data_IF_099654213793
#
_entry.id   IF_099654213793
#
_cell.length_a   1.000
_cell.length_b   1.000
_cell.length_c   1.000
_cell.angle_alpha   90.00
_cell.angle_beta   90.00
_cell.angle_gamma   90.00
#
_symmetry.space_group_name_H-M   'P 1'
#
loop_
_entity.id
_entity.type
_entity.pdbx_description
1 polymer ?
#
# COMPACT_ATOMS: atom_id res chain seq x y z
N UNK A 1 64.23 -44.53 -45.89
CA UNK A 1 64.55 -43.91 -44.75
C UNK A 1 64.82 -42.97 -44.58
N UNK A 2 64.24 -41.51 -43.87
CA UNK A 2 62.46 -41.13 -43.26
C UNK A 2 62.21 -39.97 -44.35
N UNK A 3 61.09 -39.88 -44.35
CA UNK A 3 60.33 -38.34 -44.69
C UNK A 3 60.39 -37.37 -43.71
N UNK A 4 60.88 -36.07 -44.17
CA UNK A 4 60.86 -34.91 -43.48
C UNK A 4 58.80 -34.27 -44.06
N UNK A 5 58.33 -34.48 -42.45
CA UNK A 5 56.55 -34.10 -42.34
C UNK A 5 56.77 -32.80 -41.68
N UNK A 6 56.62 -31.65 -42.66
CA UNK A 6 56.34 -30.40 -42.12
C UNK A 6 55.25 -30.41 -41.37
N UNK A 7 55.12 -30.07 -40.21
CA UNK A 7 53.51 -29.54 -39.26
C UNK A 7 53.80 -28.05 -39.92
N UNK A 8 52.23 -28.10 -39.88
CA UNK A 8 51.82 -26.78 -40.48
C UNK A 8 50.96 -26.72 -38.93
N UNK A 9 50.94 -25.99 -38.07
CA UNK A 9 50.82 -25.55 -36.91
C UNK A 9 50.07 -24.66 -37.18
N UNK A 10 48.34 -25.31 -37.37
CA UNK A 10 47.25 -23.80 -37.31
C UNK A 10 46.13 -23.47 -36.15
N UNK A 11 46.78 -22.00 -36.15
CA UNK A 11 46.63 -21.56 -34.86
C UNK A 11 45.12 -20.90 -35.45
N UNK A 12 44.03 -21.56 -34.83
CA UNK A 12 42.94 -21.40 -34.45
C UNK A 12 42.58 -19.52 -33.96
N UNK A 13 41.76 -19.18 -34.77
CA UNK A 13 41.44 -17.81 -34.22
C UNK A 13 39.63 -18.22 -32.91
N UNK A 14 40.41 -16.76 -31.91
CA UNK A 14 39.65 -17.09 -30.77
C UNK A 14 38.23 -16.17 -30.72
N UNK A 15 37.19 -16.86 -31.33
CA UNK A 15 35.88 -16.28 -31.42
C UNK A 15 35.77 -15.50 -29.68
N UNK A 16 35.82 -14.26 -29.32
CA UNK A 16 34.75 -14.06 -28.43
C UNK A 16 33.26 -13.56 -28.49
N UNK A 17 32.74 -14.22 -27.91
CA UNK A 17 31.05 -14.15 -28.13
C UNK A 17 30.99 -12.86 -27.64
N UNK A 18 30.91 -11.70 -27.70
CA UNK A 18 30.34 -10.42 -26.99
C UNK A 18 28.70 -10.79 -26.54
N UNK A 19 28.72 -11.66 -25.40
CA UNK A 19 27.22 -11.67 -24.67
C UNK A 19 26.42 -10.32 -24.63
N UNK A 20 25.57 -9.94 -24.94
CA UNK A 20 24.69 -8.68 -25.01
C UNK A 20 24.00 -9.01 -23.62
N UNK A 21 23.97 -8.58 -22.67
CA UNK A 21 23.17 -8.64 -21.97
C UNK A 21 21.69 -7.83 -21.92
N UNK A 22 20.59 -8.34 -22.25
CA UNK A 22 19.69 -7.59 -22.47
C UNK A 22 18.89 -7.41 -20.78
N UNK A 23 19.58 -6.06 -20.82
CA UNK A 23 18.57 -5.44 -19.19
C UNK A 23 17.47 -4.78 -19.29
N UNK A 24 16.56 -5.95 -19.13
CA UNK A 24 14.76 -5.81 -18.81
C UNK A 24 14.80 -5.23 -17.87
N UNK A 25 14.35 -3.57 -17.79
CA UNK A 25 14.25 -2.76 -16.61
C UNK A 25 12.84 -2.88 -16.68
N UNK A 26 12.39 -3.84 -15.47
CA UNK A 26 11.23 -4.18 -14.93
C UNK A 26 10.11 -2.93 -14.87
N UNK A 27 9.52 -2.13 -15.55
CA UNK A 27 8.43 -1.08 -15.03
C UNK A 27 7.76 -1.67 -13.99
N UNK A 28 7.55 -1.11 -13.07
CA UNK A 28 6.54 -1.55 -11.97
C UNK A 28 5.42 -1.26 -12.54
N UNK A 29 4.46 -1.97 -13.40
CA UNK A 29 3.20 -1.63 -13.59
C UNK A 29 2.00 -1.91 -12.72
N UNK A 30 1.69 0.04 -12.77
CA UNK A 30 0.30 0.05 -12.16
C UNK A 30 -0.85 -1.16 -12.47
N UNK A 31 -1.40 -1.30 -11.45
CA UNK A 31 -2.70 -2.70 -11.38
C UNK A 31 -3.75 -1.53 -12.04
N UNK A 32 -4.74 -2.30 -12.61
CA UNK A 32 -6.07 -1.19 -12.91
C UNK A 32 -6.53 -0.99 -11.51
N UNK A 33 -7.43 0.36 -11.34
CA UNK A 33 -8.17 0.52 -10.08
C UNK A 33 -9.31 -0.18 -9.75
N UNK A 34 -9.41 -0.33 -8.44
CA UNK A 34 -10.61 -2.02 -8.03
C UNK A 34 -12.01 -1.38 -8.47
N UNK A 35 -12.67 -2.41 -8.63
CA UNK A 35 -13.97 -2.55 -9.10
C UNK A 35 -14.68 -2.02 -7.30
N UNK A 36 -14.34 -0.87 -7.33
CA UNK A 36 -14.90 -0.70 -5.12
C UNK A 36 -16.61 -0.91 -5.49
N UNK A 37 -16.90 -1.98 -4.87
CA UNK A 37 -18.56 -2.23 -4.47
C UNK A 37 -18.77 -1.77 -3.20
N UNK A 38 -17.98 -1.54 -2.05
CA UNK A 38 -18.14 -0.90 -0.60
C UNK A 38 -18.94 0.74 -0.71
N UNK A 39 -20.32 0.07 0.00
CA UNK A 39 -20.57 1.55 -0.25
C UNK A 39 -20.21 3.21 0.44
N UNK A 40 -20.28 4.12 -0.15
CA UNK A 40 -19.85 5.38 0.54
C UNK A 40 -20.18 5.24 2.34
N UNK A 41 -19.88 6.56 2.80
CA UNK A 41 -18.57 6.45 2.55
C UNK A 41 -17.53 5.38 2.95
N UNK A 42 -16.03 5.91 2.30
CA UNK A 42 -15.59 4.54 1.88
C UNK A 42 -14.11 6.18 1.54
N UNK A 43 -12.92 5.36 2.50
CA UNK A 43 -11.44 5.30 1.87
C UNK A 43 -10.64 3.95 1.36
N UNK A 44 -10.37 4.31 0.47
CA UNK A 44 -9.35 3.23 -0.36
C UNK A 44 -8.63 3.56 -1.19
N UNK A 45 -7.30 2.67 -1.42
CA UNK A 45 -6.05 2.88 -2.42
C UNK A 45 -6.71 2.78 -4.09
N UNK A 46 -6.11 3.75 -4.70
CA UNK A 46 -6.43 4.04 -5.51
C UNK A 46 -6.18 2.92 -6.85
N UNK A 47 -4.88 2.31 -6.61
CA UNK A 47 -4.94 0.96 -7.31
C UNK A 47 -4.98 -0.43 -6.48
N UNK A 48 -5.69 -1.28 -6.81
CA UNK A 48 -6.09 -2.70 -6.57
C UNK A 48 -4.56 -3.40 -6.43
N UNK A 49 -3.59 -3.10 -6.55
CA UNK A 49 -2.18 -4.07 -6.16
C UNK A 49 -2.74 -5.61 -6.87
N UNK A 50 -2.34 -6.65 -5.60
CA UNK A 50 -2.74 -7.75 -6.02
C UNK A 50 -3.95 -8.01 -5.07
N UNK A 51 -5.37 -7.08 -4.91
CA UNK A 51 -6.34 -8.01 -3.98
C UNK A 51 -7.27 -9.03 -5.44
N UNK A 52 -7.11 -10.19 -4.91
CA UNK A 52 -7.73 -10.96 -6.00
C UNK A 52 -8.83 -10.73 -6.84
N UNK A 53 -9.78 -10.37 -5.81
CA UNK A 53 -10.97 -9.77 -6.63
C UNK A 53 -11.17 -8.66 -7.34
N UNK A 54 -10.85 -7.49 -7.33
CA UNK A 54 -10.92 -6.60 -7.55
C UNK A 54 -11.18 -5.67 -6.54
N UNK A 55 -11.49 -5.83 -5.41
CA UNK A 55 -12.27 -5.20 -4.74
C UNK A 55 -11.64 -4.15 -3.97
N UNK A 56 -10.60 -3.96 -4.11
CA UNK A 56 -9.22 -3.38 -3.90
C UNK A 56 -9.14 -2.95 -2.10
N UNK A 57 -8.43 -1.75 -1.92
CA UNK A 57 -7.77 -1.86 -0.23
C UNK A 57 -8.31 -0.79 0.46
N UNK A 58 -9.58 -1.10 1.69
CA UNK A 58 -9.94 -0.01 2.47
C UNK A 58 -8.89 -0.26 3.50
N UNK A 59 -9.68 0.68 4.22
CA UNK A 59 -9.08 0.36 6.06
C UNK A 59 -10.17 0.07 6.97
N UNK A 60 -9.61 -0.84 7.26
CA UNK A 60 -10.26 -1.56 8.07
C UNK A 60 -10.18 -2.10 10.01
N UNK A 61 -10.78 -2.37 11.06
CA UNK A 61 -10.54 -2.86 12.04
C UNK A 61 -9.99 -4.29 12.32
N UNK A 62 -8.92 -4.82 12.99
CA UNK A 62 -8.34 -5.90 12.94
C UNK A 62 -9.46 -6.58 13.63
N UNK A 63 -9.73 -7.95 13.51
CA UNK A 63 -10.48 -9.24 13.43
C UNK A 63 -12.18 -8.65 13.15
N UNK A 64 -13.15 -9.41 14.04
CA UNK A 64 -14.59 -9.49 13.89
C UNK A 64 -15.27 -8.11 14.36
N UNK A 65 -15.39 -6.98 13.67
CA UNK A 65 -16.30 -6.16 14.52
C UNK A 65 -15.01 -4.61 15.05
N UNK A 66 -15.41 -3.86 16.07
CA UNK A 66 -15.02 -3.11 16.84
C UNK A 66 -13.59 -3.43 17.08
N UNK A 67 -12.15 -3.01 16.75
CA UNK A 67 -11.17 -3.30 17.20
C UNK A 67 -10.20 -2.26 17.69
N UNK A 68 -9.35 -1.78 18.38
CA UNK A 68 -8.22 -0.93 18.63
C UNK A 68 -7.38 -1.04 17.87
N UNK A 69 -7.34 -2.22 16.88
CA UNK A 69 -6.31 -1.81 15.73
C UNK A 69 -6.71 -1.86 14.93
N UNK A 70 -6.01 -1.42 13.69
CA UNK A 70 -6.50 -0.80 12.10
C UNK A 70 -5.50 -1.45 11.03
N UNK A 71 -5.80 -2.14 10.05
CA UNK A 71 -4.81 -2.60 9.43
C UNK A 71 -5.79 -2.23 7.50
N UNK A 72 -4.92 -2.60 6.58
CA UNK A 72 -5.71 -2.35 5.44
C UNK A 72 -6.33 -4.01 5.02
N UNK A 73 -7.21 -3.85 4.04
CA UNK A 73 -8.31 -5.12 4.15
C UNK A 73 -8.85 -5.24 2.50
N UNK A 74 -9.19 -6.02 2.00
CA UNK A 74 -10.66 -6.11 1.13
C UNK A 74 -11.42 -5.42 1.45
N UNK A 75 -12.07 -4.12 0.47
CA UNK A 75 -12.95 -3.77 0.66
C UNK A 75 -14.08 -4.95 0.70
N UNK A 76 -14.94 -4.38 1.46
CA UNK A 76 -16.31 -5.26 1.20
C UNK A 76 -17.33 -4.45 1.30
N UNK A 77 -17.87 -5.49 -0.12
CA UNK A 77 -19.46 -5.13 -1.09
C UNK A 77 -20.70 -5.09 -0.17
N UNK A 78 -20.23 -4.90 1.54
CA UNK A 78 -21.89 -5.25 2.23
C UNK A 78 -21.10 -3.99 3.21
N UNK A 79 -20.26 -2.80 2.83
CA UNK A 79 -19.77 -2.37 3.97
C UNK A 79 -19.36 -2.63 4.95
N UNK A 80 -19.20 -1.63 6.29
CA UNK A 80 -19.33 -2.23 7.82
C UNK A 80 -17.98 -1.36 8.37
N UNK A 81 -16.69 -2.10 8.75
CA UNK A 81 -15.73 -1.74 9.72
C UNK A 81 -15.06 -1.49 8.54
N UNK A 82 -15.35 -1.47 7.37
CA UNK A 82 -14.39 -1.05 5.85
C UNK A 82 -14.47 0.37 5.77
N UNK A 83 -15.82 0.68 6.26
CA UNK A 83 -16.15 2.35 6.28
C UNK A 83 -15.72 3.24 7.44
N UNK A 84 -14.75 3.88 6.62
CA UNK A 84 -14.44 5.53 7.19
C UNK A 84 -14.73 6.74 6.34
N UNK A 85 -14.58 7.24 6.98
CA UNK A 85 -14.94 9.51 6.50
C UNK A 85 -13.33 10.22 6.57
N UNK A 86 -13.21 11.01 6.07
CA UNK A 86 -12.60 11.95 6.25
C UNK A 86 -13.46 13.14 6.55
N UNK A 87 -13.08 14.04 7.58
CA UNK A 87 -13.97 14.86 8.78
C UNK A 87 -13.32 15.81 7.71
N UNK A 88 -13.12 16.75 6.85
CA UNK A 88 -12.52 18.19 6.46
C UNK A 88 -12.34 19.16 7.58
N UNK A 89 -13.37 18.96 8.22
CA UNK A 89 -13.40 20.47 9.21
C UNK A 89 -12.55 20.13 10.53
N UNK A 90 -12.00 18.78 10.96
CA UNK A 90 -11.17 18.42 12.29
C UNK A 90 -10.10 17.84 11.74
N UNK A 91 -9.90 17.42 10.51
CA UNK A 91 -8.89 16.31 9.77
C UNK A 91 -8.96 15.05 10.25
N UNK A 92 -10.17 14.57 11.19
CA UNK A 92 -9.97 13.30 11.58
C UNK A 92 -10.41 12.34 10.35
N UNK A 93 -9.96 11.03 10.51
CA UNK A 93 -10.57 9.98 10.21
C UNK A 93 -11.31 9.58 10.73
N UNK A 94 -12.79 9.26 10.46
CA UNK A 94 -13.83 8.84 11.31
C UNK A 94 -14.23 7.45 10.97
N UNK A 95 -14.37 6.49 11.81
CA UNK A 95 -15.47 5.15 11.18
C UNK A 95 -16.84 5.77 11.18
N UNK A 96 -17.34 5.43 9.89
CA UNK A 96 -18.99 4.96 9.86
C UNK A 96 -19.48 4.11 10.29
N UNK A 97 -18.78 2.62 10.58
CA UNK A 97 -19.74 1.86 11.21
C UNK A 97 -19.73 1.72 13.05
N UNK A 98 -19.03 2.62 13.78
CA UNK A 98 -18.87 2.87 14.77
C UNK A 98 -18.47 3.98 15.02
N UNK A 99 -19.84 4.83 15.62
CA UNK A 99 -20.21 6.36 16.37
C UNK A 99 -18.92 6.47 17.21
N UNK A 100 -18.78 7.57 16.91
CA UNK A 100 -17.42 8.63 17.76
C UNK A 100 -16.31 7.74 18.20
N UNK A 101 -15.73 7.25 16.76
CA UNK A 101 -14.25 6.44 16.84
C UNK A 101 -13.79 6.99 15.59
N UNK A 102 -12.45 7.23 15.57
CA UNK A 102 -11.72 8.19 14.90
C UNK A 102 -10.74 7.12 14.73
N UNK A 103 -9.69 7.11 13.89
CA UNK A 103 -8.02 6.48 13.45
C UNK A 103 -7.59 7.45 14.34
N UNK A 104 -6.63 6.76 14.81
CA UNK A 104 -5.05 7.69 15.38
C UNK A 104 -3.79 6.85 15.29
N UNK A 105 -3.12 7.28 15.16
CA UNK A 105 -1.81 7.02 15.75
C UNK A 105 -0.93 6.43 16.96
N UNK A 106 -1.48 5.29 17.53
CA UNK A 106 -1.64 4.42 18.92
C UNK A 106 -0.30 4.27 19.04
N UNK A 107 0.05 3.05 18.39
CA UNK A 107 1.13 2.06 18.58
C UNK A 107 2.46 2.38 18.09
N UNK A 108 3.38 3.18 18.34
CA UNK A 108 4.64 4.08 17.86
C UNK A 108 5.06 2.82 17.60
N UNK A 109 5.26 1.79 18.70
CA UNK A 109 6.71 0.97 18.75
C UNK A 109 5.94 -0.44 18.26
N UNK A 110 4.72 -0.60 17.28
CA UNK A 110 4.15 -1.33 16.59
C UNK A 110 4.65 -0.76 14.96
N UNK A 111 5.65 -1.62 14.48
CA UNK A 111 5.27 -0.94 12.61
C UNK A 111 4.29 -1.05 12.14
N UNK A 112 4.00 -2.97 12.39
CA UNK A 112 3.43 -3.60 11.58
C UNK A 112 1.71 -2.89 11.93
N UNK A 113 1.59 -2.94 13.04
CA UNK A 113 0.08 -2.49 13.23
C UNK A 113 0.16 -0.71 14.12
N UNK A 114 0.78 0.33 13.86
CA UNK A 114 1.32 1.12 14.32
C UNK A 114 -0.75 2.72 14.50
N UNK A 115 -1.49 2.03 13.57
CA UNK A 115 -2.86 2.60 13.91
C UNK A 115 -3.84 2.07 14.66
N UNK A 116 -4.86 2.96 15.46
CA UNK A 116 -5.75 2.27 15.89
C UNK A 116 -7.33 3.06 15.66
N UNK A 117 -8.10 2.72 16.51
CA UNK A 117 -9.23 2.99 17.02
C UNK A 117 -9.79 3.72 17.82
N UNK A 118 -10.03 4.87 18.67
CA UNK A 118 -9.87 5.38 19.74
C UNK A 118 -11.26 6.01 19.57
N UNK A 119 -11.49 6.88 20.89
CA UNK A 119 -12.36 8.12 21.19
C UNK A 119 -12.39 9.46 20.35
N UNK A 120 -13.23 9.93 19.47
CA UNK A 120 -12.80 10.79 18.64
C UNK A 120 -12.39 12.06 19.24
N UNK A 121 -11.37 12.66 19.89
CA UNK A 121 -10.74 13.85 20.37
C UNK A 121 -10.34 14.57 19.01
N UNK A 122 -10.98 15.95 18.88
CA UNK A 122 -10.76 17.12 18.04
C UNK A 122 -9.30 17.52 18.07
N UNK A 123 -9.27 17.78 19.41
CA UNK A 123 -7.65 18.44 19.91
C UNK A 123 -6.89 17.67 19.85
N UNK A 124 -6.77 16.18 19.89
CA UNK A 124 -5.46 15.09 19.96
C UNK A 124 -5.17 15.20 18.53
N UNK A 125 -3.63 16.15 18.59
CA UNK A 125 -2.34 15.95 17.24
C UNK A 125 -2.77 13.99 16.27
N UNK A 126 -2.75 13.12 17.07
CA UNK A 126 -2.23 12.08 16.94
C UNK A 126 -4.05 11.34 15.64
N UNK A 127 -4.87 12.18 16.46
CA UNK A 127 -6.02 11.63 15.19
C UNK A 127 -6.05 12.87 14.02
N UNK A 128 -5.29 13.90 13.47
CA UNK A 128 -5.59 15.41 12.93
C UNK A 128 -4.49 14.45 11.51
N UNK A 129 -5.26 14.77 10.51
CA UNK A 129 -4.59 14.39 9.01
C UNK A 129 -5.09 15.75 8.15
N UNK A 130 -4.15 15.67 7.24
CA UNK A 130 -3.97 16.20 6.01
C UNK A 130 -4.25 15.36 4.65
N UNK A 131 -5.45 15.83 4.24
CA UNK A 131 -5.50 14.97 2.77
C UNK A 131 -5.15 16.13 1.51
N UNK A 132 -4.25 15.83 0.95
CA UNK A 132 -3.50 16.71 -0.26
C UNK A 132 -4.20 16.06 -1.69
N UNK A 133 -5.35 16.61 -2.36
CA UNK A 133 -5.83 15.76 -3.60
C UNK A 133 -4.97 15.87 -4.73
N UNK A 134 -4.14 16.70 -4.71
CA UNK A 134 -3.38 17.04 -5.71
C UNK A 134 -2.19 15.46 -6.16
N UNK A 135 -2.36 15.02 -4.64
CA UNK A 135 -1.39 13.83 -5.25
C UNK A 135 -2.03 12.56 -4.20
N UNK A 136 -3.14 12.50 -3.86
CA UNK A 136 -3.54 11.77 -3.28
C UNK A 136 -3.84 10.96 -1.72
N UNK A 137 -2.27 11.65 -1.26
CA UNK A 137 -2.22 11.19 -0.26
C UNK A 137 -2.62 11.50 1.31
N UNK A 138 -2.59 11.14 2.19
CA UNK A 138 -2.90 11.55 3.38
C UNK A 138 -1.91 11.08 4.66
N UNK A 139 -1.58 12.99 5.23
CA UNK A 139 -0.49 12.97 6.30
C UNK A 139 -0.95 13.05 7.37
N UNK A 140 0.03 12.69 8.50
CA UNK A 140 -0.55 13.04 9.91
C UNK A 140 -0.29 14.92 9.78
N UNK A 141 -1.03 14.94 10.61
CA UNK A 141 -0.91 17.01 10.57
C UNK A 141 0.60 17.01 11.41
N UNK A 142 1.15 16.02 12.10
CA UNK A 142 2.15 16.37 13.12
C UNK A 142 3.20 16.29 12.58
N UNK A 143 3.67 15.29 10.90
CA UNK A 143 4.38 15.15 10.24
C UNK A 143 3.94 14.71 8.93
N UNK A 144 4.61 16.11 7.87
CA UNK A 144 4.30 15.98 6.51
C UNK A 144 5.10 14.96 5.38
N UNK A 145 6.09 14.62 6.19
CA UNK A 145 7.28 14.02 5.37
C UNK A 145 6.38 12.24 4.98
N UNK A 146 5.57 11.63 6.23
CA UNK A 146 4.79 10.30 6.20
C UNK A 146 3.64 10.86 5.58
N UNK A 147 3.18 9.46 4.89
CA UNK A 147 2.70 9.02 4.19
C UNK A 147 1.64 8.17 4.47
N UNK A 148 0.16 8.30 4.61
CA UNK A 148 -0.55 6.98 5.38
C UNK A 148 -0.14 6.06 4.00
N UNK A 149 -0.16 4.30 4.19
CA UNK A 149 0.06 3.56 3.23
C UNK A 149 0.12 2.04 4.09
N UNK A 150 0.16 1.10 2.71
CA UNK A 150 0.10 0.29 2.84
C UNK A 150 1.37 -0.88 2.66
N UNK A 151 1.39 -2.30 3.37
CA UNK A 151 2.71 -2.82 3.24
C UNK A 151 2.81 -3.13 2.04
N UNK A 152 4.24 -3.66 1.56
CA UNK A 152 4.42 -3.92 0.28
C UNK A 152 3.93 -5.43 -0.41
N UNK A 153 3.61 -6.37 0.71
CA UNK A 153 3.00 -7.50 0.69
C UNK A 153 1.57 -7.78 1.39
N UNK A 154 0.46 -8.65 0.78
CA UNK A 154 -0.58 -9.27 0.84
C UNK A 154 -0.37 -10.14 2.43
N UNK A 155 -1.72 -10.66 2.82
CA UNK A 155 -1.58 -11.65 3.35
C UNK A 155 -2.94 -12.40 3.39
N UNK A 156 -3.26 -13.56 3.68
CA UNK A 156 -4.66 -14.60 3.16
C UNK A 156 -5.50 -13.63 4.80
N UNK A 157 -6.90 -13.04 4.53
CA UNK A 157 -7.71 -13.16 5.45
C UNK A 157 -9.30 -13.56 5.24
N UNK A 158 -9.22 -14.88 5.25
CA UNK A 158 -9.96 -15.72 5.12
C UNK A 158 -10.37 -15.89 4.04
N UNK A 159 -11.73 -15.12 3.28
CA UNK A 159 -12.45 -15.35 1.65
C UNK A 159 -11.61 -13.73 1.42
N UNK A 160 -11.40 -12.56 2.40
CA UNK A 160 -10.29 -12.02 1.72
C UNK A 160 -8.69 -11.70 1.80
N UNK A 161 -8.03 -10.47 1.67
CA UNK A 161 -6.78 -10.29 2.09
C UNK A 161 -6.36 -9.07 2.65
N UNK A 162 -5.25 -9.07 3.40
CA UNK A 162 -4.97 -7.98 4.48
C UNK A 162 -3.64 -7.28 3.95
N UNK A 163 -3.34 -6.20 4.52
CA UNK A 163 -1.89 -5.79 4.41
C UNK A 163 -1.62 -5.06 5.55
N UNK A 164 -0.33 -4.40 5.90
CA UNK A 164 -0.34 -3.79 7.00
C UNK A 164 -0.55 -2.35 6.38
N UNK A 165 -1.25 -1.58 7.75
CA UNK A 165 -1.32 -0.18 7.21
C UNK A 165 -0.59 0.78 8.03
N UNK A 166 0.70 1.90 7.93
CA UNK A 166 0.85 2.74 8.48
C UNK A 166 1.49 3.76 8.09
N UNK A 167 2.23 4.43 8.43
CA UNK A 167 2.99 5.34 7.75
C UNK A 167 4.51 5.21 6.93
N UNK A 168 4.99 5.53 6.04
CA UNK A 168 5.96 5.65 5.15
C UNK A 168 6.08 6.99 4.90
N UNK A 169 7.68 6.89 4.66
CA UNK A 169 8.27 8.11 4.08
C UNK A 169 7.59 8.57 2.32
N UNK A 170 6.71 9.77 2.64
CA UNK A 170 6.16 10.29 1.29
C UNK A 170 7.05 9.83 -0.40
N UNK A 171 8.34 10.69 0.02
CA UNK A 171 9.29 10.48 -0.86
C UNK A 171 10.06 9.05 -1.94
N UNK A 172 9.92 8.17 -0.35
CA UNK A 172 10.37 6.86 -1.10
C UNK A 172 9.34 5.68 -1.29
N UNK A 173 8.20 6.09 -0.55
CA UNK A 173 6.83 5.13 -0.66
C UNK A 173 6.79 5.18 -2.43
N UNK A 174 6.88 3.79 -2.95
CA UNK A 174 5.57 3.84 -4.28
C UNK A 174 4.08 3.96 -4.00
N UNK A 175 3.84 5.35 -5.25
CA UNK A 175 2.33 5.84 -5.34
C UNK A 175 1.18 4.82 -5.31
N UNK A 176 1.70 4.10 -5.88
CA UNK A 176 0.61 3.10 -5.51
C UNK A 176 -0.31 2.44 -4.33
N UNK A 177 1.41 2.37 -3.54
CA UNK A 177 0.89 1.95 -1.68
C UNK A 177 0.60 3.18 -0.87
N UNK A 178 0.45 4.26 -1.58
CA UNK A 178 0.20 5.60 -0.40
C UNK A 178 -1.01 6.29 -1.62
N UNK A 179 -1.51 6.21 -2.40
CA UNK A 179 -2.50 7.18 -3.00
C UNK A 179 -4.05 6.88 -2.47
N UNK A 180 -4.43 7.79 -1.93
CA UNK A 180 -5.89 7.36 -1.51
C UNK A 180 -7.23 8.23 -2.16
N UNK A 181 -7.96 7.37 -2.33
CA UNK A 181 -9.17 7.89 -3.40
C UNK A 181 -10.39 7.93 -1.93
N UNK A 182 -11.44 9.12 -1.57
CA UNK A 182 -11.58 9.38 -0.64
C UNK A 182 -13.16 9.87 -1.23
N UNK A 183 -13.95 8.97 -1.24
CA UNK A 183 -15.72 8.66 -1.28
C UNK A 183 -16.60 9.13 -0.25
N UNK A 184 -17.22 10.35 0.02
CA UNK A 184 -18.31 10.75 0.56
C UNK A 184 -19.28 10.09 0.47
#
# INVERSE_FOLDING_TARGET
MPSRELRHMRTLPNLTLATATLIVAATAANAAPPELRTPAPVIHLADNLDEADGLGWCIDTIGRGLSDRLHAHSCKPQGGDVQFRFVETTGQIASVAYEGKCMAYLHPDDPSEPLGLIDCDATAGAQKFVHAPETMTIHPSLDDTKCLGVGAHSRSAGPFMARDLGFAACSEADARLQQWKIMQ
#
